data_IF_624178452957
#
_entry.id   IF_624178452957
#
_cell.length_a   1.000
_cell.length_b   1.000
_cell.length_c   1.000
_cell.angle_alpha   90.00
_cell.angle_beta   90.00
_cell.angle_gamma   90.00
#
_symmetry.space_group_name_H-M   'P 1'
#
loop_
_entity.id
_entity.type
_entity.pdbx_description
1 polymer ?
#
# COMPACT_ATOMS: atom_id res chain seq x y z
N UNK A 1 14.92 14.99 -3.47
CA UNK A 1 15.56 15.29 -4.11
C UNK A 1 15.15 16.44 -4.91
N UNK A 2 14.61 16.80 -5.43
CA UNK A 2 13.71 18.32 -6.11
C UNK A 2 13.80 19.56 -4.85
N UNK A 3 13.36 19.26 -3.33
CA UNK A 3 13.72 20.10 -2.64
C UNK A 3 15.15 20.27 -1.70
N UNK A 4 16.37 19.40 -2.22
CA UNK A 4 17.59 19.48 -2.38
C UNK A 4 18.00 21.23 -2.72
N UNK A 5 17.83 20.37 -4.17
CA UNK A 5 17.78 21.45 -5.07
C UNK A 5 17.37 22.74 -5.01
N UNK A 6 15.89 23.20 -4.45
CA UNK A 6 15.26 23.95 -3.78
C UNK A 6 15.94 24.96 -3.03
N UNK A 7 16.16 23.81 -2.23
CA UNK A 7 16.59 24.47 -0.92
C UNK A 7 17.88 25.25 -0.99
N UNK A 8 19.16 25.08 -1.38
CA UNK A 8 20.39 24.97 -2.09
C UNK A 8 20.25 26.37 -2.67
N UNK A 9 19.12 26.73 -3.62
CA UNK A 9 18.68 27.72 -4.40
C UNK A 9 18.83 28.88 -3.33
N UNK A 10 18.25 29.12 -2.31
CA UNK A 10 17.77 29.82 -1.09
C UNK A 10 18.71 30.36 -0.29
N UNK A 11 18.57 31.70 0.42
CA UNK A 11 19.64 32.16 0.82
C UNK A 11 20.06 31.09 2.38
N UNK A 12 21.72 31.72 2.63
CA UNK A 12 22.26 31.30 3.32
C UNK A 12 21.45 31.15 4.46
N UNK A 13 22.32 30.46 5.82
CA UNK A 13 21.80 29.48 6.61
C UNK A 13 20.86 28.34 6.88
N UNK A 14 19.91 28.64 7.96
CA UNK A 14 19.29 27.37 7.93
C UNK A 14 18.17 27.21 7.03
N UNK A 15 17.77 26.36 6.43
CA UNK A 15 16.70 26.30 5.49
C UNK A 15 16.03 24.64 5.68
N UNK A 16 14.40 24.57 5.36
CA UNK A 16 13.95 23.23 5.91
C UNK A 16 14.21 22.49 4.34
N UNK A 17 14.13 21.09 4.18
CA UNK A 17 14.27 20.51 3.62
C UNK A 17 13.06 19.94 3.40
N UNK A 18 12.28 20.75 2.59
CA UNK A 18 10.26 20.42 2.05
C UNK A 18 9.40 21.46 2.60
N UNK A 19 8.55 20.89 3.39
CA UNK A 19 7.60 22.07 3.45
C UNK A 19 8.27 21.78 5.32
N UNK A 20 7.83 23.09 5.14
CA UNK A 20 8.18 24.00 6.89
C UNK A 20 6.94 23.62 7.60
N UNK A 21 5.77 23.49 7.78
CA UNK A 21 4.61 23.47 7.78
C UNK A 21 4.32 22.25 8.47
N UNK A 22 5.33 21.16 8.82
CA UNK A 22 4.84 20.00 9.50
C UNK A 22 5.69 19.62 10.67
N UNK A 23 5.07 18.92 11.60
CA UNK A 23 5.80 18.91 13.16
C UNK A 23 6.87 17.89 13.41
N UNK A 24 7.40 17.21 11.74
CA UNK A 24 8.87 16.53 12.29
C UNK A 24 9.80 17.53 10.52
N UNK A 25 10.41 17.77 10.40
CA UNK A 25 11.02 18.11 9.23
C UNK A 25 12.77 18.13 9.43
N UNK A 26 13.65 18.01 8.25
CA UNK A 26 14.46 17.80 7.73
C UNK A 26 15.04 19.23 7.71
N UNK A 27 16.43 19.71 8.37
CA UNK A 27 16.88 21.23 7.88
C UNK A 27 18.09 21.02 7.44
N UNK A 28 18.68 21.99 6.67
CA UNK A 28 19.97 21.63 6.58
C UNK A 28 20.49 23.84 6.53
N UNK A 29 22.06 23.52 6.75
CA UNK A 29 22.70 24.62 6.72
C UNK A 29 23.25 24.98 5.78
N UNK A 30 22.90 26.06 4.86
CA UNK A 30 23.54 26.29 3.40
C UNK A 30 24.26 27.46 3.72
N UNK A 31 25.53 27.08 3.83
CA UNK A 31 27.01 28.15 3.62
C UNK A 31 27.15 28.70 2.13
N UNK A 32 27.74 30.42 3.32
CA UNK A 32 28.13 31.29 1.79
C UNK A 32 29.50 30.78 1.40
N UNK A 33 29.74 30.06 2.09
CA UNK A 33 31.97 30.06 1.47
C UNK A 33 32.31 28.64 2.32
N UNK A 34 33.59 28.25 1.90
CA UNK A 34 34.10 26.94 2.21
C UNK A 34 33.97 26.50 3.83
N UNK A 35 33.22 25.70 3.73
CA UNK A 35 33.39 25.20 5.31
C UNK A 35 33.65 23.75 5.25
N UNK A 36 34.54 23.20 6.25
CA UNK A 36 35.13 21.73 5.87
C UNK A 36 33.34 20.79 6.38
N UNK A 37 32.41 21.22 6.94
CA UNK A 37 31.15 20.16 7.11
C UNK A 37 30.18 21.07 6.85
N UNK A 38 28.60 19.73 6.28
CA UNK A 38 27.76 20.76 6.47
C UNK A 38 26.95 20.32 7.77
N UNK A 39 26.21 21.00 8.07
CA UNK A 39 25.12 20.76 9.51
C UNK A 39 23.92 20.47 8.35
N UNK A 40 23.46 19.47 8.95
CA UNK A 40 22.02 19.12 8.71
C UNK A 40 21.58 18.72 9.83
N UNK A 41 19.69 18.93 10.21
CA UNK A 41 19.26 18.94 11.65
C UNK A 41 18.11 18.14 11.22
N UNK A 42 17.72 17.17 11.74
CA UNK A 42 16.25 16.38 12.48
C UNK A 42 15.38 16.92 13.07
N UNK A 43 14.31 17.20 12.92
CA UNK A 43 13.58 18.29 14.03
C UNK A 43 12.67 17.55 14.24
N UNK A 44 12.16 17.43 15.30
CA UNK A 44 10.86 16.99 16.19
C UNK A 44 9.77 17.79 16.69
N UNK A 45 9.05 18.62 16.20
CA UNK A 45 8.38 20.20 16.72
C UNK A 45 7.31 19.39 17.79
N UNK A 46 6.98 17.73 17.32
CA UNK A 46 5.46 17.35 18.56
C UNK A 46 5.73 17.79 19.77
N UNK A 47 7.31 17.65 20.17
CA UNK A 47 7.16 18.02 21.52
C UNK A 47 6.16 19.27 21.26
N UNK A 48 6.26 20.38 20.91
CA UNK A 48 6.43 22.09 20.94
C UNK A 48 4.36 21.66 21.19
N UNK A 49 3.68 21.12 20.42
CA UNK A 49 2.41 20.38 20.28
C UNK A 49 1.92 20.15 21.79
N UNK A 50 2.80 19.16 22.33
CA UNK A 50 2.66 18.45 23.66
C UNK A 50 2.30 19.45 24.66
N UNK A 51 3.57 20.64 24.71
CA UNK A 51 3.74 21.69 25.51
C UNK A 51 2.43 22.51 25.76
N UNK A 52 2.13 23.35 24.49
CA UNK A 52 0.63 23.57 24.35
C UNK A 52 -0.63 22.91 24.59
N UNK A 53 -0.58 21.60 24.84
CA UNK A 53 -1.47 20.86 24.81
C UNK A 53 -1.85 20.85 26.61
N UNK A 54 -0.33 20.65 26.78
CA UNK A 54 -0.26 20.78 28.63
C UNK A 54 -0.14 22.05 29.22
N UNK A 55 -0.29 23.01 28.62
CA UNK A 55 -0.32 24.42 28.98
C UNK A 55 -2.30 24.49 29.19
N UNK A 56 -2.69 24.35 27.69
CA UNK A 56 -4.12 24.43 27.85
C UNK A 56 -5.21 23.54 29.24
N UNK A 57 -4.39 22.25 29.26
CA UNK A 57 -5.14 21.73 30.27
C UNK A 57 -4.59 21.85 32.35
N UNK A 58 -3.28 22.50 32.18
CA UNK A 58 -3.10 22.21 33.46
C UNK A 58 -2.77 23.30 34.20
N UNK A 59 -2.63 24.47 33.68
CA UNK A 59 -1.92 25.83 33.35
C UNK A 59 -2.78 26.21 34.61
N UNK A 60 -1.88 26.95 35.63
CA UNK A 60 -2.33 27.85 36.80
C UNK A 60 -3.34 28.85 35.98
N UNK A 61 -2.97 29.23 34.98
CA UNK A 61 -3.92 30.68 34.79
C UNK A 61 -4.51 30.70 34.08
N UNK A 62 -5.59 31.49 34.19
CA UNK A 62 -6.94 30.93 32.67
C UNK A 62 -6.58 31.46 31.39
N UNK A 63 -5.42 32.37 31.38
CA UNK A 63 -5.48 32.79 29.94
C UNK A 63 -4.21 31.76 29.40
N UNK A 64 -3.96 30.60 29.63
CA UNK A 64 -3.33 29.80 29.16
C UNK A 64 -4.49 28.82 29.08
N UNK A 65 -5.39 28.45 29.84
CA UNK A 65 -6.17 26.99 29.73
C UNK A 65 -7.68 27.88 28.76
N UNK A 66 -7.45 29.36 28.09
CA UNK A 66 -8.45 29.60 27.78
C UNK A 66 -8.13 29.89 26.17
N UNK A 67 -6.58 29.90 26.39
CA UNK A 67 -5.98 30.54 24.85
C UNK A 67 -6.39 29.62 23.44
N UNK A 68 -6.52 30.23 22.78
CA UNK A 68 -7.10 29.80 21.05
C UNK A 68 -6.14 29.94 20.32
N UNK A 69 -4.79 29.37 20.95
CA UNK A 69 -3.39 29.36 19.90
C UNK A 69 -2.52 30.36 20.88
N UNK A 70 -1.27 30.15 20.23
CA UNK A 70 -0.27 31.14 20.64
C UNK A 70 1.02 31.02 19.44
N UNK A 71 1.74 32.20 20.06
CA UNK A 71 2.91 32.60 18.65
C UNK A 71 3.84 32.51 20.14
N UNK A 72 4.91 31.69 19.42
CA UNK A 72 5.84 31.61 20.42
C UNK A 72 7.48 31.06 20.16
N UNK A 73 8.69 31.54 20.00
CA UNK A 73 10.34 31.39 19.91
C UNK A 73 10.24 30.02 20.90
N UNK A 74 10.30 28.56 20.40
CA UNK A 74 10.57 27.74 21.51
C UNK A 74 11.93 27.26 21.12
N UNK A 75 12.72 26.80 22.68
CA UNK A 75 14.16 25.91 22.14
C UNK A 75 13.34 24.54 22.06
N UNK A 76 13.33 23.84 20.67
CA UNK A 76 13.02 21.81 20.57
C UNK A 76 14.00 21.54 20.66
N UNK A 77 14.06 19.95 21.20
CA UNK A 77 15.22 19.72 20.91
C UNK A 77 15.66 18.38 19.44
N UNK A 78 16.60 18.82 18.79
CA UNK A 78 17.02 18.23 17.33
C UNK A 78 17.60 17.19 17.38
N UNK A 79 18.02 16.68 16.54
CA UNK A 79 19.41 15.72 16.08
C UNK A 79 20.16 16.57 15.40
N UNK A 80 21.32 17.17 15.79
CA UNK A 80 22.31 17.83 15.04
C UNK A 80 23.46 16.72 14.32
N UNK A 81 23.48 16.98 13.19
CA UNK A 81 24.27 16.12 12.41
C UNK A 81 25.12 16.84 11.47
N UNK A 82 26.72 16.93 11.61
CA UNK A 82 27.50 17.18 11.46
C UNK A 82 28.75 16.53 10.23
N UNK A 83 28.45 16.61 9.16
CA UNK A 83 28.89 15.61 7.74
C UNK A 83 30.16 16.03 7.24
N UNK A 84 31.56 15.43 7.04
CA UNK A 84 32.47 15.65 6.41
C UNK A 84 32.81 14.44 5.10
N UNK A 85 33.03 14.65 4.44
CA UNK A 85 33.48 13.89 3.40
C UNK A 85 34.87 14.00 2.81
N UNK A 86 35.52 12.93 2.56
CA UNK A 86 37.08 12.77 2.46
C UNK A 86 36.86 11.61 0.95
N UNK A 87 37.83 12.05 -0.26
CA UNK A 87 38.03 11.27 -1.00
C UNK A 87 39.03 9.88 -1.13
N UNK A 88 38.77 9.14 -1.47
CA UNK A 88 39.08 7.59 -0.97
C UNK A 88 39.35 6.69 -2.32
N UNK A 89 40.45 6.48 -2.55
CA UNK A 89 41.04 5.58 -3.91
C UNK A 89 40.84 4.10 -3.40
N UNK A 90 40.66 3.53 -4.44
CA UNK A 90 40.61 2.28 -4.37
C UNK A 90 39.81 1.49 -3.95
N UNK A 91 38.06 2.00 -3.36
CA UNK A 91 36.80 1.42 -3.43
C UNK A 91 36.32 0.52 -4.22
N UNK A 92 35.64 -0.52 -3.86
CA UNK A 92 34.74 -1.48 -4.57
C UNK A 92 33.51 -1.00 -5.29
N UNK A 93 34.07 -1.36 -6.76
CA UNK A 93 32.64 -0.66 -7.25
C UNK A 93 31.28 -0.83 -7.01
N UNK A 94 30.31 0.38 -7.06
CA UNK A 94 28.87 0.23 -5.89
C UNK A 94 28.83 -0.46 -5.04
N UNK A 95 30.08 -0.24 -4.10
CA UNK A 95 30.03 -0.45 -2.75
C UNK A 95 29.07 0.83 -1.86
N UNK A 96 28.60 0.32 -1.23
CA UNK A 96 28.35 1.15 0.00
C UNK A 96 28.60 0.38 1.42
N UNK A 97 29.33 1.11 2.74
CA UNK A 97 29.71 0.13 3.82
C UNK A 97 29.03 1.77 4.75
N UNK A 98 28.73 1.10 5.83
CA UNK A 98 28.55 1.94 6.99
C UNK A 98 28.83 1.40 8.06
N UNK A 99 29.18 1.79 9.11
CA UNK A 99 30.06 1.86 10.41
C UNK A 99 29.64 2.44 11.47
N UNK A 100 29.13 2.27 12.13
CA UNK A 100 29.06 3.01 13.98
C UNK A 100 30.39 3.32 14.87
N UNK A 101 31.06 4.54 15.61
CA UNK A 101 32.18 3.97 15.71
C UNK A 101 31.48 4.88 17.40
N UNK A 102 32.85 4.69 18.36
CA UNK A 102 32.30 4.43 19.76
C UNK A 102 32.09 6.14 19.84
N UNK A 103 32.14 7.23 19.13
CA UNK A 103 32.08 8.26 19.56
C UNK A 103 31.13 9.04 18.67
N UNK A 104 29.49 8.37 18.62
CA UNK A 104 28.67 8.44 17.92
C UNK A 104 28.68 9.28 16.80
N UNK A 105 29.64 8.99 16.09
CA UNK A 105 30.15 8.76 14.63
C UNK A 105 29.43 8.17 13.37
N UNK A 106 28.96 7.85 12.58
CA UNK A 106 28.70 7.11 11.60
C UNK A 106 29.63 7.55 10.35
N UNK A 107 30.67 6.21 9.50
CA UNK A 107 31.04 6.40 8.50
C UNK A 107 30.47 5.43 7.55
N UNK A 108 30.33 6.04 6.34
CA UNK A 108 29.55 5.84 5.30
C UNK A 108 30.89 5.86 3.96
N UNK A 109 31.15 4.73 3.31
CA UNK A 109 31.79 4.46 2.79
C UNK A 109 30.97 4.12 1.13
N UNK A 110 31.45 5.35 0.28
CA UNK A 110 30.61 5.32 -1.20
C UNK A 110 31.73 4.80 -2.40
N UNK A 111 31.56 3.72 -2.88
CA UNK A 111 32.79 3.47 -3.97
C UNK A 111 32.32 3.86 -5.26
N UNK A 112 32.90 3.67 -6.39
CA UNK A 112 32.66 4.93 -7.71
C UNK A 112 31.33 3.47 -8.51
N UNK A 113 30.54 4.50 -9.26
CA UNK A 113 29.44 3.29 -9.88
C UNK A 113 30.38 2.68 -10.85
N UNK A 114 31.06 2.55 -11.72
CA UNK A 114 31.74 2.15 -12.79
C UNK A 114 33.50 2.02 -12.61
N UNK A 115 33.78 0.87 -13.03
CA UNK A 115 35.82 0.33 -12.61
C UNK A 115 36.20 2.64 -13.71
N UNK A 116 35.42 2.48 -14.55
CA UNK A 116 35.98 4.11 -15.06
C UNK A 116 35.60 5.08 -15.22
N UNK A 117 34.44 5.51 -14.05
CA UNK A 117 34.63 6.35 -13.55
C UNK A 117 35.58 7.52 -13.32
N UNK A 118 35.47 8.53 -13.17
CA UNK A 118 36.35 10.05 -12.85
C UNK A 118 36.04 9.71 -11.12
N UNK A 119 34.93 9.68 -10.72
CA UNK A 119 34.67 9.44 -9.18
C UNK A 119 34.93 8.05 -8.32
N UNK A 120 36.87 8.37 -7.76
CA UNK A 120 37.00 6.90 -7.35
C UNK A 120 36.36 6.46 -6.07
N UNK A 121 35.36 7.21 -5.11
CA UNK A 121 35.26 6.72 -4.10
C UNK A 121 35.23 8.09 -2.76
N UNK A 122 34.21 7.65 -2.05
CA UNK A 122 34.02 8.75 -0.45
C UNK A 122 34.08 8.28 0.12
N UNK A 123 34.57 8.51 1.85
CA UNK A 123 34.27 8.36 3.32
C UNK A 123 33.56 9.59 3.43
N UNK A 124 32.85 9.64 4.20
CA UNK A 124 31.59 10.26 5.01
C UNK A 124 31.88 9.91 6.63
N UNK A 125 31.97 11.08 7.01
CA UNK A 125 31.59 10.92 8.67
C UNK A 125 30.86 12.02 9.15
N UNK A 126 29.96 11.03 9.41
CA UNK A 126 28.93 11.88 10.09
C UNK A 126 28.34 11.87 12.04
N UNK A 127 28.52 13.07 12.52
CA UNK A 127 28.81 12.90 13.91
C UNK A 127 27.42 13.56 14.00
N UNK A 128 26.88 12.68 14.89
CA UNK A 128 25.24 12.69 15.88
C UNK A 128 25.58 13.53 17.38
N UNK A 129 24.99 14.69 17.31
CA UNK A 129 24.63 15.22 18.85
C UNK A 129 23.13 15.78 19.05
N UNK A 130 23.10 15.22 20.13
CA UNK A 130 21.88 16.51 20.82
C UNK A 130 21.96 17.48 20.57
N UNK A 131 20.95 18.02 20.12
CA UNK A 131 21.12 19.83 20.46
C UNK A 131 19.78 20.22 20.42
N UNK A 132 19.94 21.77 20.48
CA UNK A 132 18.42 21.93 20.78
C UNK A 132 18.26 23.82 20.35
N UNK A 133 17.52 23.83 19.34
CA UNK A 133 17.43 24.58 17.95
C UNK A 133 16.11 25.79 18.31
N UNK A 134 16.50 27.08 18.04
CA UNK A 134 15.21 28.14 18.39
C UNK A 134 14.06 27.57 17.15
N UNK A 135 12.59 27.26 17.34
CA UNK A 135 12.38 27.36 16.27
C UNK A 135 11.09 28.07 16.73
N UNK A 136 10.35 28.76 15.65
CA UNK A 136 8.78 29.51 15.61
C UNK A 136 7.93 28.71 16.12
N UNK A 137 7.10 28.72 16.31
CA UNK A 137 5.84 28.12 15.93
C UNK A 137 4.61 29.03 16.17
N UNK A 138 4.00 29.03 15.12
CA UNK A 138 2.40 29.60 15.27
C UNK A 138 1.25 28.49 14.96
N UNK A 139 0.79 28.68 16.32
CA UNK A 139 -0.64 27.81 16.35
C UNK A 139 -2.14 28.84 16.48
N UNK A 140 -2.81 28.35 15.98
CA UNK A 140 -4.52 29.41 15.94
C UNK A 140 -5.05 27.64 15.70
N UNK A 141 -6.19 27.94 17.16
CA UNK A 141 -7.63 26.85 16.87
C UNK A 141 -8.47 26.95 16.11
N UNK A 142 -8.88 26.01 15.65
CA UNK A 142 -10.02 25.37 14.58
C UNK A 142 -8.97 25.10 13.61
N UNK A 143 -8.04 24.89 13.08
CA UNK A 143 -7.44 24.00 11.95
C UNK A 143 -6.79 22.41 12.34
N UNK A 144 -5.96 22.54 13.53
CA UNK A 144 -5.41 21.08 13.93
C UNK A 144 -4.00 21.37 13.22
N UNK A 145 -3.55 22.26 13.11
CA UNK A 145 -2.47 22.59 11.79
C UNK A 145 -1.48 23.60 12.46
N UNK A 146 -0.44 23.08 12.97
CA UNK A 146 0.77 23.39 13.44
C UNK A 146 1.76 24.08 12.73
N UNK A 147 1.92 25.44 12.58
CA UNK A 147 3.07 25.68 11.74
C UNK A 147 4.40 26.43 12.26
N UNK A 148 5.29 25.27 11.96
CA UNK A 148 6.58 25.69 12.25
C UNK A 148 7.55 26.64 11.17
N UNK A 149 8.52 27.05 11.87
CA UNK A 149 9.46 27.80 10.65
C UNK A 149 10.94 27.73 12.02
N UNK A 150 11.87 27.16 11.06
CA UNK A 150 13.06 27.26 11.33
C UNK A 150 13.83 28.72 10.88
N UNK A 151 13.18 29.17 9.87
CA UNK A 151 13.66 30.58 9.53
C UNK A 151 13.02 32.03 9.99
N UNK A 152 12.38 31.92 10.97
CA UNK A 152 11.39 32.71 11.72
C UNK A 152 10.99 33.21 10.66
N UNK A 153 10.25 32.25 9.40
CA UNK A 153 9.41 33.15 8.48
C UNK A 153 9.98 34.37 7.46
N UNK A 154 11.87 34.31 7.34
CA UNK A 154 12.65 34.60 6.44
C UNK A 154 13.19 35.69 7.45
N UNK A 155 12.83 36.06 8.71
CA UNK A 155 13.02 37.27 9.42
C UNK A 155 13.96 36.78 10.25
N UNK A 156 14.98 35.51 10.14
CA UNK A 156 16.17 35.18 11.06
C UNK A 156 16.68 33.85 10.61
N UNK A 157 17.45 33.73 9.29
CA UNK A 157 18.19 32.43 8.82
C UNK A 157 19.32 31.64 9.51
N UNK A 158 19.45 32.26 10.29
CA UNK A 158 20.79 31.86 11.55
C UNK A 158 19.66 31.48 13.19
N UNK A 159 19.25 30.64 13.62
CA UNK A 159 18.86 30.15 14.46
C UNK A 159 19.96 29.82 15.38
N UNK A 160 19.67 30.04 16.56
CA UNK A 160 21.48 29.75 17.31
C UNK A 160 20.49 28.24 17.63
N UNK A 161 21.85 27.41 18.11
CA UNK A 161 21.78 26.18 18.13
C UNK A 161 22.70 26.06 19.35
N UNK A 162 22.08 24.95 20.74
CA UNK A 162 22.65 24.61 21.73
C UNK A 162 22.99 23.19 21.65
N UNK A 163 24.26 22.89 21.49
CA UNK A 163 24.74 21.93 21.06
C UNK A 163 24.82 21.01 22.92
N UNK A 164 23.95 20.04 23.44
CA UNK A 164 23.93 19.77 24.91
C UNK A 164 25.24 18.81 25.19
N UNK A 165 26.33 19.14 24.21
CA UNK A 165 27.29 17.92 24.43
C UNK A 165 27.87 16.36 24.01
N UNK A 166 28.15 15.72 23.94
CA UNK A 166 28.28 14.58 23.99
C UNK A 166 27.93 13.04 24.94
N UNK A 167 26.89 12.66 24.38
CA UNK A 167 26.34 11.41 25.53
C UNK A 167 26.14 10.40 24.64
N UNK A 168 25.79 9.17 25.76
CA UNK A 168 25.83 7.99 25.78
C UNK A 168 24.97 7.57 25.10
N UNK A 169 23.61 8.19 24.77
CA UNK A 169 22.57 8.55 24.02
C UNK A 169 23.13 8.87 22.45
N UNK A 170 23.67 9.97 22.40
CA UNK A 170 24.30 9.89 21.12
C UNK A 170 24.95 8.97 20.41
N UNK A 171 25.75 7.78 20.86
CA UNK A 171 26.12 6.59 20.46
C UNK A 171 24.72 5.70 20.46
N UNK A 172 24.20 5.48 21.24
CA UNK A 172 23.33 4.79 20.93
C UNK A 172 22.23 4.88 19.32
N UNK A 173 22.50 6.71 19.27
CA UNK A 173 21.55 6.77 18.30
C UNK A 173 22.38 6.59 16.82
N UNK A 174 23.57 6.60 16.92
CA UNK A 174 24.47 6.47 15.86
C UNK A 174 24.36 4.84 15.37
N UNK A 175 24.32 4.15 16.31
CA UNK A 175 24.92 2.96 16.13
C UNK A 175 23.17 2.46 15.64
N UNK A 176 21.89 2.77 15.61
CA UNK A 176 20.63 2.25 15.53
C UNK A 176 20.42 2.96 14.38
N UNK A 177 20.67 4.19 13.83
CA UNK A 177 21.30 5.03 12.90
C UNK A 177 21.75 3.85 11.70
N UNK A 178 22.34 3.36 11.93
CA UNK A 178 23.68 2.69 11.41
C UNK A 178 23.14 1.51 11.00
N UNK A 179 22.66 0.70 11.51
CA UNK A 179 21.76 -0.85 11.88
C UNK A 179 20.40 -0.69 10.98
N UNK A 180 19.72 0.59 11.06
CA UNK A 180 18.47 0.68 10.00
C UNK A 180 19.23 1.66 8.71
N UNK A 181 20.18 2.07 8.23
CA UNK A 181 20.65 2.64 7.19
C UNK A 181 21.36 1.32 6.00
N UNK A 182 21.44 0.19 7.06
CA UNK A 182 22.20 -1.13 6.61
C UNK A 182 20.86 -1.41 6.26
N UNK A 183 19.83 -2.03 6.71
CA UNK A 183 18.82 -2.64 6.86
C UNK A 183 18.05 -2.33 5.62
N UNK A 184 18.01 -0.85 4.93
CA UNK A 184 17.20 -0.56 3.74
C UNK A 184 17.93 -0.21 2.86
N UNK A 185 19.04 -0.27 2.89
CA UNK A 185 20.53 0.14 1.66
C UNK A 185 20.09 -0.59 0.62
N UNK A 186 19.92 -1.97 0.80
CA UNK A 186 19.45 -2.86 -0.20
C UNK A 186 18.41 -2.67 -1.35
N UNK A 187 17.03 -1.99 -0.50
CA UNK A 187 15.89 -1.15 -0.83
C UNK A 187 16.74 -0.39 -1.83
N UNK A 188 16.70 0.85 -1.06
CA UNK A 188 17.40 1.51 -2.24
C UNK A 188 18.70 1.34 -3.36
N UNK A 189 19.54 0.77 -3.21
CA UNK A 189 19.97 0.62 -4.34
C UNK A 189 19.10 -0.46 -5.55
N UNK A 190 17.79 -0.91 -5.22
CA UNK A 190 17.11 -1.64 -6.08
C UNK A 190 15.97 -0.45 -6.49
N UNK A 191 16.07 0.81 -6.10
CA UNK A 191 14.65 1.77 -6.45
C UNK A 191 15.19 1.82 -8.15
N UNK A 192 16.47 1.28 -8.23
CA UNK A 192 16.35 1.58 -10.03
C UNK A 192 15.98 0.37 -10.78
N UNK A 193 14.93 0.31 -11.55
CA UNK A 193 14.62 -0.42 -12.62
C UNK A 193 15.17 -1.00 -13.55
N UNK A 194 17.03 -0.26 -13.20
CA UNK A 194 18.02 -0.62 -14.53
C UNK A 194 19.56 -0.17 -13.34
N UNK A 195 19.57 -1.36 -12.67
CA UNK A 195 20.47 -0.69 -11.47
C UNK A 195 22.01 -1.02 -11.97
N UNK A 196 22.20 -1.33 -13.67
CA UNK A 196 23.28 -0.99 -13.84
C UNK A 196 23.65 0.11 -14.65
N UNK A 197 22.49 1.13 -15.22
CA UNK A 197 22.32 2.51 -15.53
C UNK A 197 22.27 3.66 -14.48
N UNK A 198 21.39 3.72 -13.90
CA UNK A 198 21.34 4.10 -12.96
C UNK A 198 21.68 3.57 -11.25
N UNK A 199 22.59 4.09 -10.62
CA UNK A 199 22.86 3.25 -9.50
C UNK A 199 22.46 4.60 -8.69
N UNK A 200 22.18 4.03 -7.32
CA UNK A 200 21.83 5.12 -6.29
C UNK A 200 23.61 5.67 -6.13
N UNK A 201 24.32 5.26 -6.57
CA UNK A 201 25.71 6.34 -6.23
C UNK A 201 25.69 7.24 -7.31
N UNK A 202 25.18 6.80 -8.76
CA UNK A 202 25.18 7.80 -9.65
C UNK A 202 24.18 8.99 -9.67
N UNK A 203 23.37 8.78 -8.82
CA UNK A 203 22.11 9.53 -8.86
C UNK A 203 22.87 10.60 -7.42
N UNK A 204 23.60 10.59 -6.64
CA UNK A 204 24.04 11.06 -5.52
C UNK A 204 25.37 12.27 -6.32
N UNK A 205 25.81 11.47 -6.86
CA UNK A 205 26.43 11.97 -7.60
C UNK A 205 26.40 12.97 -8.63
N UNK A 206 24.72 12.87 -9.65
CA UNK A 206 24.58 13.93 -10.29
C UNK A 206 24.14 15.00 -9.72
N UNK A 207 23.91 14.67 -8.37
CA UNK A 207 23.07 15.81 -7.13
C UNK A 207 24.00 16.32 -6.94
N UNK A 208 25.27 15.99 -6.75
CA UNK A 208 26.06 16.74 -6.10
C UNK A 208 26.71 17.67 -7.34
N UNK A 209 27.11 16.98 -8.42
CA UNK A 209 27.03 17.86 -9.84
C UNK A 209 26.87 18.85 -10.03
N UNK A 210 25.32 18.58 -9.93
CA UNK A 210 24.37 19.75 -9.64
C UNK A 210 24.30 21.16 -8.48
N UNK A 211 24.86 20.31 -7.62
CA UNK A 211 25.15 21.39 -6.07
C UNK A 211 26.19 22.37 -6.40
N UNK A 212 27.37 21.73 -6.87
CA UNK A 212 28.22 22.70 -7.05
C UNK A 212 28.40 23.56 -8.42
N UNK A 213 27.33 23.04 -9.12
CA UNK A 213 26.91 24.13 -10.44
C UNK A 213 26.29 25.49 -10.08
N UNK A 214 25.82 25.51 -9.02
CA UNK A 214 24.96 26.56 -8.08
C UNK A 214 26.01 27.43 -7.04
N UNK A 215 26.96 27.37 -7.84
CA UNK A 215 28.34 28.77 -7.50
C UNK A 215 28.56 29.10 -6.34
N UNK A 216 28.53 28.50 -4.96
CA UNK A 216 28.43 28.65 -3.38
C UNK A 216 29.47 28.21 -3.07
N UNK A 217 31.16 27.78 -3.93
CA UNK A 217 31.98 27.26 -3.87
C UNK A 217 32.13 25.85 -3.46
N UNK A 218 31.30 24.98 -3.48
CA UNK A 218 31.25 23.78 -3.29
C UNK A 218 32.46 22.79 -3.87
N UNK A 219 33.35 22.26 -3.15
CA UNK A 219 33.79 21.01 -3.45
C UNK A 219 32.71 19.94 -3.60
N UNK A 220 33.24 18.60 -4.80
CA UNK A 220 33.26 17.53 -5.10
C UNK A 220 32.61 16.78 -3.94
N UNK A 221 33.45 16.73 -2.37
CA UNK A 221 33.16 15.84 -1.62
C UNK A 221 31.81 16.75 -0.33
N UNK A 222 32.26 18.07 -0.56
CA UNK A 222 31.25 18.95 0.11
C UNK A 222 29.83 18.88 -0.13
N UNK A 223 29.65 19.15 -1.75
CA UNK A 223 28.41 18.45 -2.25
C UNK A 223 28.02 17.12 -1.97
N UNK A 224 28.70 16.03 -1.71
CA UNK A 224 28.38 14.59 -1.46
C UNK A 224 27.89 14.97 0.17
N UNK A 225 28.58 15.54 0.71
CA UNK A 225 28.30 15.67 2.21
C UNK A 225 26.83 16.71 2.50
N UNK A 226 26.66 17.04 1.63
CA UNK A 226 25.47 17.69 2.16
C UNK A 226 23.91 16.79 1.40
N UNK A 227 24.73 16.08 0.34
CA UNK A 227 23.74 14.93 -0.42
C UNK A 227 23.41 13.64 1.37
N UNK A 228 24.24 13.28 1.82
CA UNK A 228 24.77 12.08 2.60
C UNK A 228 23.89 12.69 3.78
N UNK A 229 24.01 13.87 4.63
CA UNK A 229 24.08 14.41 5.50
C UNK A 229 22.32 14.66 5.53
N UNK A 230 21.73 15.43 4.69
CA UNK A 230 20.39 15.40 4.12
C UNK A 230 19.46 13.92 4.05
N UNK A 231 19.96 12.78 3.76
CA UNK A 231 19.67 11.36 3.61
C UNK A 231 19.46 11.02 4.93
N UNK A 232 20.31 10.94 5.94
CA UNK A 232 20.87 10.40 7.31
C UNK A 232 20.04 11.94 7.81
N UNK A 233 19.76 12.95 7.74
CA UNK A 233 18.84 13.70 8.65
C UNK A 233 16.88 13.66 8.57
N UNK A 234 16.89 13.44 7.12
CA UNK A 234 15.57 13.06 6.55
C UNK A 234 15.31 11.40 6.92
N UNK A 235 16.11 10.45 7.45
CA UNK A 235 16.09 9.15 8.09
C UNK A 235 15.50 9.32 9.50
N UNK A 236 16.49 10.24 10.35
CA UNK A 236 16.54 9.93 11.37
C UNK A 236 14.94 10.75 12.08
N UNK A 237 14.71 11.95 10.71
CA UNK A 237 13.48 12.84 11.13
C UNK A 237 12.39 11.77 10.87
N UNK A 238 12.22 10.88 10.31
CA UNK A 238 11.23 9.76 9.80
C UNK A 238 11.04 8.76 10.85
N UNK A 239 12.04 9.11 12.19
CA UNK A 239 12.11 7.92 13.33
C UNK A 239 10.94 8.23 14.21
N UNK A 240 10.32 7.81 15.19
CA UNK A 240 9.43 8.11 16.27
C UNK A 240 10.76 8.03 17.52
N UNK A 241 10.78 8.87 18.07
CA UNK A 241 12.23 8.82 19.49
C UNK A 241 11.11 8.66 21.02
N UNK A 242 11.96 8.03 21.70
CA UNK A 242 11.54 8.39 23.04
C UNK A 242 13.05 9.38 23.42
N UNK A 243 12.19 10.50 24.44
CA UNK A 243 12.24 11.52 25.32
C UNK A 243 12.60 11.04 26.71
N UNK A 244 14.18 11.30 27.29
CA UNK A 244 14.24 11.66 28.58
C UNK A 244 14.31 13.09 28.95
N UNK A 245 13.48 13.55 29.98
CA UNK A 245 13.79 15.00 31.05
C UNK A 245 14.77 14.63 31.93
N UNK A 246 15.77 14.75 31.62
CA UNK A 246 16.76 15.24 32.75
C UNK A 246 16.44 16.89 33.02
N UNK A 247 16.64 17.21 34.50
CA UNK A 247 15.80 19.07 35.06
C UNK A 247 16.96 19.70 34.05
N UNK A 248 15.98 20.21 33.27
CA UNK A 248 16.26 21.15 32.40
C UNK A 248 16.49 21.28 30.99
N UNK A 249 16.66 20.04 30.65
CA UNK A 249 17.31 19.24 29.23
C UNK A 249 16.59 18.44 29.01
N UNK A 250 15.56 18.28 28.03
CA UNK A 250 14.69 16.90 27.31
C UNK A 250 15.62 16.67 25.97
N UNK A 251 16.58 15.53 25.89
CA UNK A 251 17.27 14.77 25.06
C UNK A 251 16.66 13.70 24.67
N UNK A 252 17.17 13.17 23.21
CA UNK A 252 16.37 11.99 22.73
C UNK A 252 17.53 10.70 22.82
N UNK A 253 16.35 9.75 23.47
CA UNK A 253 17.45 8.53 23.85
C UNK A 253 18.40 7.82 22.35
N UNK A 254 17.18 7.38 21.54
CA UNK A 254 16.87 6.80 20.73
C UNK A 254 15.76 6.44 19.59
N UNK A 255 15.64 6.12 18.59
CA UNK A 255 14.43 5.79 17.71
C UNK A 255 13.91 4.47 18.49
N UNK A 256 11.81 4.47 18.54
CA UNK A 256 11.49 3.41 19.02
C UNK A 256 11.31 2.56 18.11
N UNK A 257 12.07 1.39 18.20
CA UNK A 257 12.40 -0.38 17.79
C UNK A 257 10.45 -0.66 17.82
N UNK A 258 9.59 -0.60 16.64
CA UNK A 258 8.52 -1.23 16.78
C UNK A 258 8.91 -2.92 16.24
N UNK A 259 9.17 -3.73 17.42
CA UNK A 259 9.54 -4.83 17.22
C UNK A 259 7.86 -5.16 16.94
N UNK A 260 7.65 -5.78 15.39
CA UNK A 260 6.32 -6.26 15.66
C UNK A 260 6.82 -7.93 15.51
N UNK A 261 6.66 -8.06 17.12
CA UNK A 261 6.48 -9.54 17.21
C UNK A 261 4.99 -9.66 16.62
N UNK A 262 5.20 -10.51 15.32
CA UNK A 262 4.10 -11.25 15.20
C UNK A 262 3.54 -12.12 16.31
N UNK A 263 2.52 -11.84 16.50
CA UNK A 263 2.15 -12.21 17.81
C UNK A 263 1.14 -13.33 17.78
N UNK A 264 1.36 -14.62 17.65
CA UNK A 264 0.50 -15.33 17.43
C UNK A 264 -0.51 -15.12 18.56
N UNK A 265 -1.25 -15.75 18.71
CA UNK A 265 -2.85 -15.31 19.63
C UNK A 265 -1.34 -15.87 21.37
N UNK A 266 -1.88 -14.62 22.06
CA UNK A 266 -1.32 -14.29 22.96
C UNK A 266 -1.90 -14.84 24.37
N UNK A 267 -3.15 -14.50 24.54
CA UNK A 267 -4.38 -14.73 25.48
C UNK A 267 -4.85 -16.27 24.84
N UNK A 268 -5.32 -16.96 26.07
CA UNK A 268 -5.76 -18.21 25.69
C UNK A 268 -7.24 -18.00 24.99
N UNK A 269 -7.86 -16.93 25.13
CA UNK A 269 -9.16 -16.50 23.84
C UNK A 269 -8.94 -16.63 23.09
N UNK A 270 -7.74 -15.86 22.53
CA UNK A 270 -7.24 -15.45 21.78
C UNK A 270 -7.23 -16.97 20.62
N UNK A 271 -6.71 -17.89 20.87
CA UNK A 271 -6.26 -19.28 20.79
C UNK A 271 -7.78 -19.76 20.31
N UNK A 272 -8.70 -19.66 21.27
CA UNK A 272 -10.08 -20.27 20.98
C UNK A 272 -10.78 -19.62 19.61
N UNK A 273 -10.80 -18.65 19.60
CA UNK A 273 -11.41 -17.52 18.57
C UNK A 273 -10.52 -17.94 16.97
N UNK A 274 -9.24 -18.40 17.36
CA UNK A 274 -8.63 -18.79 15.67
C UNK A 274 -9.22 -20.22 15.66
N UNK A 275 -9.23 -21.28 16.74
CA UNK A 275 -9.52 -22.16 16.30
C UNK A 275 -10.72 -22.26 15.94
N UNK A 276 -11.98 -21.52 16.23
CA UNK A 276 -13.31 -21.53 15.88
C UNK A 276 -13.12 -20.91 14.21
N UNK A 277 -12.84 -20.23 14.21
CA UNK A 277 -12.42 -19.26 12.50
C UNK A 277 -11.99 -20.77 11.77
N UNK A 278 -10.87 -21.43 12.01
CA UNK A 278 -10.27 -22.70 11.61
C UNK A 278 -11.58 -23.74 11.38
N UNK A 279 -11.78 -23.75 11.96
CA UNK A 279 -13.40 -24.98 11.99
C UNK A 279 -13.85 -24.27 11.11
N UNK A 280 -14.78 -23.21 10.94
CA UNK A 280 -15.38 -22.45 9.83
C UNK A 280 -14.96 -22.85 8.62
N UNK A 281 -13.45 -22.32 8.69
CA UNK A 281 -13.60 -22.11 7.09
C UNK A 281 -13.15 -23.31 6.76
N UNK A 282 -12.78 -24.79 7.56
CA UNK A 282 -12.29 -26.09 7.09
C UNK A 282 -13.87 -26.48 6.88
N UNK A 283 -15.29 -26.06 7.02
CA UNK A 283 -16.55 -26.69 6.54
C UNK A 283 -16.63 -26.04 5.22
N UNK A 284 -16.63 -24.74 5.61
CA UNK A 284 -16.47 -24.19 3.80
C UNK A 284 -15.59 -24.68 2.99
N UNK A 285 -14.36 -25.22 3.60
CA UNK A 285 -14.24 -25.82 2.13
C UNK A 285 -14.22 -27.27 2.32
N UNK A 286 -14.94 -27.93 2.87
CA UNK A 286 -15.75 -28.82 2.75
C UNK A 286 -16.70 -29.13 2.29
N UNK A 287 -17.75 -27.97 2.38
CA UNK A 287 -18.88 -28.02 1.49
C UNK A 287 -18.49 -27.46 -0.12
N UNK A 288 -17.71 -26.41 -0.30
CA UNK A 288 -16.93 -26.46 -1.53
C UNK A 288 -16.48 -27.74 -2.38
N UNK A 289 -15.75 -28.57 -1.45
CA UNK A 289 -15.68 -29.78 -2.22
C UNK A 289 -16.42 -30.84 -2.28
N UNK A 290 -17.62 -30.82 -1.20
CA UNK A 290 -18.74 -31.35 -1.63
C UNK A 290 -19.47 -30.99 -2.89
N UNK A 291 -19.86 -29.90 -3.25
CA UNK A 291 -20.10 -29.31 -4.61
C UNK A 291 -19.29 -29.18 -5.73
N UNK A 292 -17.98 -29.58 -5.39
CA UNK A 292 -17.06 -29.89 -6.74
C UNK A 292 -17.41 -31.30 -6.93
N UNK A 293 -17.40 -32.33 -6.26
CA UNK A 293 -17.18 -33.46 -5.66
C UNK A 293 -18.38 -34.08 -6.65
N UNK A 294 -19.55 -33.52 -6.07
CA UNK A 294 -21.27 -33.94 -6.41
C UNK A 294 -21.31 -33.37 -7.92
N UNK A 295 -20.61 -32.60 -8.53
CA UNK A 295 -20.96 -31.71 -9.78
C UNK A 295 -22.22 -31.49 -9.44
N UNK A 296 -22.86 -30.66 -8.88
CA UNK A 296 -24.04 -29.60 -9.29
C UNK A 296 -25.09 -30.82 -8.57
N UNK A 297 -26.11 -30.06 -7.52
CA UNK A 297 -26.89 -30.97 -6.94
C UNK A 297 -28.07 -31.87 -8.26
N UNK A 298 -28.17 -33.25 -7.87
CA UNK A 298 -29.11 -33.66 -8.76
C UNK A 298 -30.45 -33.27 -8.82
N UNK A 299 -30.27 -32.88 -10.31
CA UNK A 299 -31.65 -32.35 -11.17
C UNK A 299 -33.04 -32.88 -10.43
N UNK A 300 -33.15 -31.18 -9.52
CA UNK A 300 -34.46 -31.68 -8.76
C UNK A 300 -35.63 -32.58 -9.59
N UNK A 301 -36.54 -33.38 -8.47
CA UNK A 301 -37.39 -34.41 -9.42
C UNK A 301 -38.27 -33.92 -10.59
N UNK A 302 -38.75 -32.35 -10.30
CA UNK A 302 -39.18 -31.40 -11.31
C UNK A 302 -38.63 -31.56 -12.82
N UNK A 303 -37.28 -31.29 -12.67
CA UNK A 303 -36.61 -31.58 -14.07
C UNK A 303 -36.01 -32.89 -14.68
N UNK A 304 -37.08 -33.47 -13.99
CA UNK A 304 -37.01 -35.12 -14.89
C UNK A 304 -38.17 -35.66 -15.99
N UNK A 305 -37.55 -36.14 -17.05
CA UNK A 305 -39.53 -36.16 -17.56
C UNK A 305 -40.35 -36.66 -17.47
N UNK A 306 -40.29 -37.20 -16.72
CA UNK A 306 -41.77 -37.59 -15.46
C UNK A 306 -42.43 -36.39 -14.66
N UNK A 307 -41.36 -35.59 -14.21
CA UNK A 307 -41.63 -34.03 -13.76
C UNK A 307 -42.11 -33.03 -14.98
N UNK A 308 -41.64 -33.33 -15.83
CA UNK A 308 -41.77 -32.76 -17.36
C UNK A 308 -42.78 -32.51 -18.01
N UNK A 309 -43.62 -34.01 -17.71
CA UNK A 309 -44.64 -34.38 -18.88
C UNK A 309 -45.77 -34.03 -17.89
N UNK A 310 -45.78 -34.32 -15.86
CA UNK A 310 -46.90 -33.87 -15.21
C UNK A 310 -47.26 -32.62 -15.34
N UNK A 311 -45.91 -31.58 -15.50
CA UNK A 311 -46.57 -30.34 -15.73
C UNK A 311 -47.41 -30.36 -16.78
N UNK A 312 -46.82 -30.87 -18.12
CA UNK A 312 -47.64 -30.30 -19.46
C UNK A 312 -48.63 -31.22 -19.70
N UNK A 313 -49.05 -32.24 -18.84
CA UNK A 313 -50.17 -32.42 -18.81
C UNK A 313 -51.47 -31.91 -17.25
N UNK A 314 -50.96 -31.16 -16.87
CA UNK A 314 -51.62 -30.35 -16.10
C UNK A 314 -51.61 -28.68 -16.96
N UNK A 315 -51.43 -28.55 -17.55
CA UNK A 315 -50.79 -27.03 -18.34
C UNK A 315 -52.02 -27.17 -19.35
N UNK A 316 -53.39 -26.54 -19.06
CA UNK A 316 -54.25 -26.17 -19.94
C UNK A 316 -54.46 -26.04 -21.60
N UNK A 317 -54.86 -26.58 -22.30
CA UNK A 317 -54.91 -26.87 -23.49
C UNK A 317 -55.00 -25.43 -24.04
N UNK A 318 -53.93 -24.79 -24.92
CA UNK A 318 -54.07 -23.58 -25.84
C UNK A 318 -55.23 -23.91 -26.65
N UNK A 319 -56.67 -23.35 -26.01
CA UNK A 319 -57.63 -23.34 -27.64
C UNK A 319 -57.32 -22.34 -27.76
N UNK A 320 -57.29 -22.47 -29.02
CA UNK A 320 -57.12 -21.67 -30.73
C UNK A 320 -57.78 -19.93 -29.57
N UNK A 321 -57.06 -18.80 -29.81
CA UNK A 321 -57.38 -17.46 -29.30
C UNK A 321 -58.46 -16.84 -30.57
N UNK A 322 -59.95 -16.90 -30.25
CA UNK A 322 -60.63 -16.69 -31.13
C UNK A 322 -60.77 -14.94 -31.02
N UNK A 323 -60.42 -14.30 -30.24
CA UNK A 323 -60.33 -12.84 -30.07
C UNK A 323 -59.38 -12.27 -30.65
N UNK A 324 -59.03 -12.65 -32.26
CA UNK A 324 -58.37 -11.25 -32.83
C UNK A 324 -59.15 -10.85 -33.85
N UNK A 325 -59.82 -9.61 -33.49
CA UNK A 325 -60.40 -8.54 -34.05
C UNK A 325 -60.28 -7.21 -34.38
N UNK A 326 -58.84 -7.49 -34.65
CA UNK A 326 -58.06 -6.77 -35.04
C UNK A 326 -57.01 -7.45 -36.02
N UNK A 327 -56.69 -8.02 -36.85
CA UNK A 327 -55.75 -8.87 -37.36
C UNK A 327 -55.74 -9.03 -38.80
N UNK A 328 -55.57 -8.17 -39.79
CA UNK A 328 -55.11 -7.98 -41.03
C UNK A 328 -54.19 -9.44 -41.35
N UNK A 329 -54.41 -10.49 -41.17
CA UNK A 329 -53.83 -11.68 -41.94
C UNK A 329 -53.74 -12.67 -41.73
N UNK A 330 -54.34 -13.74 -41.80
CA UNK A 330 -54.49 -15.25 -41.37
C UNK A 330 -53.25 -16.28 -41.43
N UNK A 331 -53.08 -16.54 -40.57
CA UNK A 331 -52.28 -17.46 -40.16
C UNK A 331 -52.90 -18.85 -40.42
N UNK A 332 -52.81 -19.00 -41.83
CA UNK A 332 -53.66 -20.23 -42.63
C UNK A 332 -53.40 -21.79 -42.53
N UNK A 333 -54.51 -21.62 -41.36
CA UNK A 333 -54.90 -23.10 -40.92
C UNK A 333 -53.70 -24.44 -40.97
N UNK A 334 -53.46 -24.59 -39.60
CA UNK A 334 -52.33 -25.99 -38.84
C UNK A 334 -53.39 -26.68 -38.55
N UNK A 335 -53.16 -27.85 -39.04
CA UNK A 335 -54.63 -28.84 -38.58
C UNK A 335 -53.95 -29.78 -37.28
N UNK A 336 -54.70 -30.14 -36.53
CA UNK A 336 -54.49 -30.24 -35.33
C UNK A 336 -53.78 -31.71 -35.37
N UNK A 337 -52.32 -31.94 -35.39
CA UNK A 337 -51.60 -32.53 -35.26
C UNK A 337 -51.05 -33.27 -33.95
N UNK A 338 -52.39 -34.42 -33.63
CA UNK A 338 -51.86 -35.52 -32.33
C UNK A 338 -50.41 -36.34 -32.07
N UNK A 339 -49.75 -35.91 -30.75
CA UNK A 339 -48.62 -36.27 -31.28
C UNK A 339 -48.47 -37.87 -30.06
N UNK A 340 -47.90 -38.66 -30.10
CA UNK A 340 -48.36 -39.76 -29.48
C UNK A 340 -46.80 -40.78 -28.86
N UNK A 341 -46.92 -40.57 -27.90
CA UNK A 341 -45.44 -41.37 -27.33
C UNK A 341 -45.53 -42.94 -26.83
N UNK A 342 -44.75 -43.92 -27.41
CA UNK A 342 -44.62 -44.85 -26.71
C UNK A 342 -43.75 -45.30 -25.97
N UNK A 343 -43.62 -45.74 -24.91
CA UNK A 343 -42.69 -46.01 -24.03
C UNK A 343 -41.99 -47.57 -24.50
N UNK A 344 -40.96 -47.72 -25.05
CA UNK A 344 -40.44 -49.38 -25.67
C UNK A 344 -39.86 -49.80 -24.42
N UNK A 345 -39.75 -50.84 -23.60
CA UNK A 345 -38.97 -51.47 -23.08
C UNK A 345 -38.21 -52.25 -23.82
N UNK A 346 -36.98 -52.63 -24.16
CA UNK A 346 -35.91 -53.44 -24.25
C UNK A 346 -36.08 -54.33 -23.16
N UNK A 347 -35.71 -55.64 -24.18
CA UNK A 347 -35.35 -57.09 -23.30
C UNK A 347 -34.59 -56.94 -21.42
N UNK A 348 -33.56 -55.81 -21.58
CA UNK A 348 -33.19 -55.41 -20.40
C UNK A 348 -33.29 -53.97 -19.50
N UNK A 349 -34.94 -53.81 -19.84
CA UNK A 349 -35.65 -53.19 -19.05
C UNK A 349 -35.31 -51.46 -19.02
N UNK A 350 -34.45 -51.55 -20.09
CA UNK A 350 -34.24 -49.93 -20.39
C UNK A 350 -35.64 -49.42 -21.19
N UNK A 351 -35.89 -48.19 -20.53
CA UNK A 351 -37.20 -47.29 -21.10
C UNK A 351 -36.95 -46.30 -22.05
N UNK A 352 -36.61 -46.80 -23.75
CA UNK A 352 -36.23 -45.78 -24.82
C UNK A 352 -37.10 -45.09 -24.99
N UNK A 353 -38.72 -43.91 -24.99
CA UNK A 353 -39.41 -43.18 -25.44
C UNK A 353 -39.08 -43.10 -26.83
N UNK A 354 -39.77 -43.73 -27.38
CA UNK A 354 -39.69 -42.94 -28.96
C UNK A 354 -41.38 -42.43 -29.40
N UNK A 355 -41.21 -41.06 -29.89
CA UNK A 355 -42.48 -40.36 -30.20
C UNK A 355 -42.73 -40.25 -31.45
N UNK A 356 -43.96 -40.48 -32.01
CA UNK A 356 -44.27 -40.77 -33.58
C UNK A 356 -45.23 -39.72 -33.29
N UNK A 357 -45.09 -38.87 -34.66
CA UNK A 357 -46.58 -37.84 -35.10
C UNK A 357 -46.58 -38.82 -36.16
N UNK A 358 -48.37 -39.01 -35.82
CA UNK A 358 -49.21 -39.60 -37.21
C UNK A 358 -50.32 -38.21 -37.18
N UNK A 359 -49.88 -38.18 -38.40
CA UNK A 359 -51.19 -37.39 -39.14
C UNK A 359 -52.65 -37.92 -39.22
N UNK A 360 -53.16 -36.71 -39.13
CA UNK A 360 -54.88 -36.92 -39.22
C UNK A 360 -55.82 -37.95 -40.10
N UNK A 361 -54.72 -37.91 -41.04
CA UNK A 361 -55.42 -38.59 -42.69
C UNK A 361 -55.36 -40.24 -42.60
N UNK A 362 -54.29 -40.49 -41.64
CA UNK A 362 -54.05 -42.04 -41.71
C UNK A 362 -54.77 -42.30 -40.08
N UNK A 363 -55.25 -41.54 -39.36
CA UNK A 363 -55.87 -41.61 -38.09
C UNK A 363 -57.66 -41.77 -38.17
N UNK A 364 -57.99 -41.28 -39.79
CA UNK A 364 -59.05 -41.61 -40.58
C UNK A 364 -59.37 -42.99 -41.22
N UNK A 365 -58.20 -42.77 -41.83
CA UNK A 365 -58.38 -44.77 -42.56
C UNK A 365 -58.42 -45.97 -42.04
N UNK A 366 -58.42 -45.95 -40.76
CA UNK A 366 -58.31 -46.78 -39.79
C UNK A 366 -59.87 -47.16 -39.38
N UNK A 367 -60.78 -46.38 -39.73
CA UNK A 367 -62.25 -46.02 -39.07
C UNK A 367 -63.15 -47.38 -39.61
N UNK A 368 -63.76 -47.75 -38.44
CA UNK A 368 -64.70 -49.15 -38.57
C UNK A 368 -65.75 -47.91 -37.86
N UNK A 369 -67.35 -48.12 -37.95
CA UNK A 369 -68.09 -46.99 -37.25
C UNK A 369 -68.60 -47.96 -35.76
N UNK A 370 -67.67 -47.13 -35.15
CA UNK A 370 -68.86 -47.27 -33.86
C UNK A 370 -66.81 -47.38 -32.45
N UNK A 371 -65.96 -47.61 -33.09
CA UNK A 371 -65.26 -47.92 -31.68
C UNK A 371 -64.59 -46.02 -31.37
N UNK A 372 -64.00 -46.30 -30.21
CA UNK A 372 -62.93 -45.45 -29.47
C UNK A 372 -61.63 -45.59 -30.10
N UNK A 373 -61.19 -44.43 -30.11
CA UNK A 373 -59.96 -43.67 -30.55
C UNK A 373 -58.93 -44.61 -30.38
N UNK A 374 -58.19 -45.59 -30.99
CA UNK A 374 -56.91 -45.50 -30.66
C UNK A 374 -56.26 -46.15 -31.55
N UNK A 375 -55.05 -45.87 -32.02
CA UNK A 375 -53.97 -46.12 -33.08
C UNK A 375 -53.39 -47.01 -32.66
N UNK A 376 -53.71 -48.78 -33.07
CA UNK A 376 -52.61 -49.79 -33.34
C UNK A 376 -50.92 -49.32 -34.06
N UNK A 377 -49.99 -48.96 -33.36
CA UNK A 377 -48.74 -48.67 -34.01
C UNK A 377 -48.28 -49.98 -33.87
N UNK A 378 -47.95 -50.61 -35.17
CA UNK A 378 -47.53 -51.42 -35.70
C UNK A 378 -46.46 -51.70 -36.13
N UNK A 379 -45.58 -52.53 -35.36
CA UNK A 379 -43.60 -52.76 -35.54
C UNK A 379 -43.29 -52.95 -36.82
N UNK A 380 -44.39 -53.28 -37.72
CA UNK A 380 -43.86 -53.76 -39.33
C UNK A 380 -43.81 -52.62 -39.98
N UNK A 381 -44.54 -51.43 -39.82
CA UNK A 381 -44.71 -50.30 -40.74
C UNK A 381 -43.68 -48.90 -40.20
N UNK A 382 -43.49 -48.74 -41.65
CA UNK A 382 -42.25 -47.35 -41.01
C UNK A 382 -43.65 -46.15 -41.39
N UNK A 383 -43.36 -45.16 -40.39
CA UNK A 383 -44.51 -43.48 -40.54
C UNK A 383 -43.39 -42.91 -40.83
N UNK A 384 -43.08 -42.05 -41.95
CA UNK A 384 -43.03 -40.92 -42.78
C UNK A 384 -42.41 -39.83 -41.31
N UNK A 385 -40.69 -39.75 -41.13
CA UNK A 385 -40.06 -39.06 -40.35
C UNK A 385 -39.99 -37.93 -41.50
N UNK A 386 -41.00 -36.64 -41.08
CA UNK A 386 -40.34 -35.02 -41.17
C UNK A 386 -39.12 -34.93 -40.32
N UNK A 387 -38.00 -34.90 -40.79
CA UNK A 387 -37.30 -34.42 -39.92
C UNK A 387 -37.02 -32.83 -39.78
N UNK A 388 -36.95 -32.60 -38.85
CA UNK A 388 -36.86 -31.28 -37.90
C UNK A 388 -35.23 -31.37 -37.39
#
# INVERSE_FOLDING_TARGET
MSQIYDTFNQEPGWQSLGINQVAEFTAINVTDGPTPTIQTMAVHGKVAAAMYNEQSTTSKHNWARYSSGWDATLKVPGLLLETECLSVNGSAVGSWTVAANENATISVEIGPYTSNSSFEGVQCLISIENAQISLQQWLYDGTGDYSYSITNWGQGMNAGIWKLGSSEDDFSMATEGTDWFQDFLPNLQNLSSAPQIVNLTSLIITIADSLMTLNRGYSETLAISAVVGAIFADMFTSFEWTYTDIPGNTTYQGPIRWQIYGSGPRLPWEWTIATVLGIVVMIHVYDLGLLLRYNGLAQGYWLSLNGMMRTANLSSQINETSDAQNAETPAQYSEPTRLFAREIRDSEGQTTGKVVVVDQETLNSQRGPGEKQYVELRDDREYSKKDQ
#
